data_IF_219976633227
#
_entry.id   IF_219976633227
#
_cell.length_a   1.000
_cell.length_b   1.000
_cell.length_c   1.000
_cell.angle_alpha   90.00
_cell.angle_beta   90.00
_cell.angle_gamma   90.00
#
_symmetry.space_group_name_H-M   'P 1'
#
loop_
_entity.id
_entity.type
_entity.pdbx_description
1 polymer ?
#
# COMPACT_ATOMS: atom_id res chain seq x y z
N UNK A 1 1.93 -18.06 -11.32
CA UNK A 1 2.78 -17.97 -10.09
C UNK A 1 2.97 -17.96 -8.68
N UNK A 2 3.44 -18.47 -7.77
CA UNK A 2 3.18 -18.16 -6.47
C UNK A 2 3.21 -16.67 -6.03
N UNK A 3 2.78 -16.59 -5.09
CA UNK A 3 2.48 -14.82 -4.44
C UNK A 3 3.64 -14.61 -3.96
N UNK A 4 4.47 -14.14 -4.46
CA UNK A 4 6.06 -13.73 -3.73
C UNK A 4 5.26 -13.14 -2.20
N UNK A 5 5.75 -13.91 -1.29
CA UNK A 5 5.35 -13.38 0.20
C UNK A 5 5.31 -11.57 0.01
N UNK A 6 4.25 -11.45 0.12
CA UNK A 6 3.81 -9.77 -0.23
C UNK A 6 3.87 -9.46 1.35
N UNK A 7 5.42 -9.79 2.03
CA UNK A 7 5.13 -8.79 3.24
C UNK A 7 4.57 -7.37 3.97
N UNK A 8 4.21 -7.21 4.46
CA UNK A 8 3.71 -5.71 4.49
C UNK A 8 4.81 -4.72 4.83
N UNK A 9 4.62 -3.54 3.61
CA UNK A 9 6.22 -2.70 3.83
C UNK A 9 5.73 -1.66 4.25
N UNK A 10 7.18 -0.52 4.59
CA UNK A 10 6.66 0.88 5.01
C UNK A 10 6.21 1.55 3.78
N UNK A 11 6.08 0.90 2.81
CA UNK A 11 5.41 1.80 1.77
C UNK A 11 3.99 1.20 1.41
N UNK A 12 3.16 0.54 1.83
CA UNK A 12 2.06 0.17 2.23
C UNK A 12 1.76 1.03 3.02
N UNK A 13 2.26 0.69 4.81
CA UNK A 13 2.02 1.63 5.61
C UNK A 13 2.14 3.25 4.71
N UNK A 14 2.82 3.87 4.20
CA UNK A 14 2.55 4.83 3.63
C UNK A 14 1.33 5.48 2.95
N UNK A 15 1.00 4.32 2.10
CA UNK A 15 -0.25 4.28 1.18
C UNK A 15 -1.22 4.62 1.88
N UNK A 16 -1.39 3.32 2.80
CA UNK A 16 -2.45 3.72 4.02
C UNK A 16 -2.80 4.67 4.68
N UNK A 17 -1.95 5.30 4.83
CA UNK A 17 -2.08 7.08 5.86
C UNK A 17 -2.18 7.42 4.76
N UNK A 18 -1.78 7.76 3.81
CA UNK A 18 -2.12 8.58 2.61
C UNK A 18 -3.74 8.60 2.27
N UNK A 19 -4.14 7.42 1.96
CA UNK A 19 -5.49 7.12 1.75
C UNK A 19 -6.69 7.59 3.18
N UNK A 20 -6.23 7.36 4.18
CA UNK A 20 -6.63 7.80 5.59
C UNK A 20 -7.14 9.34 5.86
N UNK A 21 -6.05 9.74 5.43
CA UNK A 21 -5.78 11.54 5.76
C UNK A 21 -6.27 12.08 3.84
N UNK A 22 -6.80 11.18 3.53
CA UNK A 22 -7.09 11.68 1.65
C UNK A 22 -6.14 12.68 1.20
N UNK A 23 -5.07 12.36 1.16
CA UNK A 23 -3.78 13.30 0.64
C UNK A 23 -3.53 12.66 -0.81
N UNK A 24 -4.65 12.75 -2.23
CA UNK A 24 -4.31 12.17 -3.34
C UNK A 24 -2.95 12.43 -4.13
N UNK A 25 -1.97 13.61 -3.48
CA UNK A 25 -0.97 13.89 -4.20
C UNK A 25 -0.02 12.83 -3.85
N UNK A 26 -0.01 12.60 -2.61
CA UNK A 26 0.73 11.07 -1.98
C UNK A 26 0.43 9.89 -2.20
N UNK A 27 -1.45 9.18 -2.16
CA UNK A 27 -1.42 8.31 -3.37
C UNK A 27 -0.91 7.99 -4.37
N UNK A 28 -1.30 9.02 -5.27
CA UNK A 28 -0.43 9.40 -6.69
C UNK A 28 0.63 8.74 -6.83
N UNK A 29 1.77 9.62 -5.98
CA UNK A 29 3.28 9.32 -5.58
C UNK A 29 3.54 8.08 -5.18
N UNK A 30 3.18 7.44 -4.43
CA UNK A 30 2.85 6.05 -4.28
C UNK A 30 2.72 5.33 -5.16
N UNK A 31 1.77 5.09 -5.52
CA UNK A 31 1.25 4.22 -6.52
C UNK A 31 2.09 3.85 -7.69
N UNK A 32 3.21 4.99 -8.04
CA UNK A 32 3.89 4.93 -9.23
C UNK A 32 5.07 4.09 -8.99
N UNK A 33 5.15 3.45 -7.64
CA UNK A 33 6.47 2.72 -7.13
C UNK A 33 5.99 1.13 -7.86
N UNK A 34 6.69 0.57 -8.51
CA UNK A 34 7.08 -0.60 -9.27
C UNK A 34 7.27 -1.66 -7.57
N UNK A 35 6.00 -2.84 -7.89
CA UNK A 35 6.17 -3.85 -6.58
C UNK A 35 5.00 -3.36 -5.40
N UNK A 36 4.57 -1.92 -5.70
CA UNK A 36 3.30 -1.28 -4.41
C UNK A 36 1.66 -2.53 -4.74
N UNK A 37 1.47 -2.97 -3.98
CA UNK A 37 0.67 -4.17 -4.29
C UNK A 37 -1.04 -3.70 -3.47
N UNK A 38 -1.90 -2.02 -4.08
CA UNK A 38 -2.80 -1.36 -3.03
C UNK A 38 -3.46 -2.38 -2.18
N UNK A 39 -4.47 -3.82 -3.47
CA UNK A 39 -4.90 -4.00 -2.42
C UNK A 39 -4.40 -5.36 -1.42
N UNK A 40 -3.63 -5.42 -1.28
CA UNK A 40 -2.54 -6.02 -0.15
C UNK A 40 -3.19 -5.79 1.22
N UNK A 41 -3.34 -7.00 2.08
CA UNK A 41 -4.06 -6.40 3.33
C UNK A 41 -2.42 -6.41 4.16
N UNK A 42 -2.88 -5.70 5.46
CA UNK A 42 -2.10 -5.16 7.01
C UNK A 42 -2.29 -6.89 7.69
N UNK A 43 -1.94 -6.35 9.07
CA UNK A 43 -2.19 -7.38 10.31
C UNK A 43 -3.79 -7.50 10.76
N UNK A 44 -4.54 -6.45 10.65
CA UNK A 44 -5.33 -6.06 10.68
C UNK A 44 -6.72 -6.17 9.44
N UNK A 45 -6.27 -7.13 8.76
CA UNK A 45 -6.76 -7.01 7.33
C UNK A 45 -7.29 -5.66 6.59
N UNK A 46 -6.66 -4.83 6.53
CA UNK A 46 -6.63 -3.44 5.88
C UNK A 46 -6.11 -3.22 4.72
N UNK A 47 -7.20 -2.81 3.84
CA UNK A 47 -5.98 -2.36 2.25
C UNK A 47 -6.11 -0.98 2.02
N UNK A 48 -5.36 -0.35 1.53
CA UNK A 48 -5.24 0.93 1.50
C UNK A 48 -7.01 1.53 -0.09
#
# INVERSE_FOLDING_TARGET
APLQSQDWTKNDEKLLQAVDYNDAGRVTSLLLRKGLVPTKLDSEGKSA
#
